data_IF_557355632486
#
_entry.id   IF_557355632486
#
_cell.length_a   1.000
_cell.length_b   1.000
_cell.length_c   1.000
_cell.angle_alpha   90.00
_cell.angle_beta   90.00
_cell.angle_gamma   90.00
#
_symmetry.space_group_name_H-M   'P 1'
#
loop_
_entity.id
_entity.type
_entity.pdbx_description
1 polymer ?
#
# COMPACT_ATOMS: atom_id res chain seq x y z
N UNK A 1 -10.58 3.25 -5.88
CA UNK A 1 -10.01 3.56 -4.45
C UNK A 1 -8.62 3.62 -5.06
N UNK A 2 -8.16 5.00 -4.40
CA UNK A 2 -6.69 5.75 -4.96
C UNK A 2 -5.52 5.63 -3.68
N UNK A 3 -4.46 5.06 -3.88
CA UNK A 3 -3.44 5.82 -2.83
C UNK A 3 -3.06 6.80 -3.11
N UNK A 4 -2.99 7.77 -1.87
CA UNK A 4 -2.90 9.11 -1.89
C UNK A 4 -1.67 9.26 -1.31
N UNK A 5 -1.04 9.02 -0.35
CA UNK A 5 0.17 8.82 0.48
C UNK A 5 0.56 7.70 1.00
N UNK A 6 1.61 6.94 1.18
CA UNK A 6 2.67 6.20 1.84
C UNK A 6 3.45 6.90 2.56
N UNK A 7 3.04 6.45 3.91
CA UNK A 7 3.95 7.10 5.15
C UNK A 7 4.91 6.04 5.63
N UNK A 8 5.54 5.67 5.33
CA UNK A 8 7.18 4.91 5.43
C UNK A 8 7.51 4.89 6.93
N UNK A 9 7.35 4.24 7.82
CA UNK A 9 7.50 4.66 9.47
C UNK A 9 9.07 3.39 9.44
N UNK A 10 9.32 2.51 9.02
CA UNK A 10 10.42 1.68 8.91
C UNK A 10 10.92 1.46 7.70
N UNK A 11 12.10 1.10 7.73
CA UNK A 11 13.24 0.82 6.41
C UNK A 11 14.40 -0.08 7.39
N UNK A 12 14.26 -1.42 7.12
CA UNK A 12 15.20 -2.37 7.82
C UNK A 12 16.00 -3.19 6.34
N UNK A 13 16.83 -3.66 6.75
CA UNK A 13 17.86 -4.78 5.71
C UNK A 13 16.57 -6.19 6.26
N UNK A 14 16.11 -6.72 5.25
CA UNK A 14 15.18 -8.01 4.78
C UNK A 14 16.07 -9.19 5.10
N UNK A 15 15.74 -10.77 5.60
CA UNK A 15 17.09 -11.40 5.81
C UNK A 15 17.98 -11.40 5.85
N UNK A 16 18.15 -10.23 7.27
CA UNK A 16 19.55 -10.14 7.75
C UNK A 16 20.69 -9.51 6.65
N UNK A 17 19.98 -8.82 5.30
CA UNK A 17 20.90 -7.95 4.45
C UNK A 17 21.33 -9.12 3.20
N UNK A 18 20.87 -10.53 3.25
CA UNK A 18 20.93 -11.62 2.14
C UNK A 18 20.48 -11.14 0.64
N UNK A 19 21.24 -11.34 -0.34
CA UNK A 19 21.28 -11.42 -1.82
C UNK A 19 20.34 -11.85 -2.28
N UNK A 20 19.71 -11.56 -3.08
CA UNK A 20 18.41 -12.74 -3.75
C UNK A 20 19.06 -12.47 -5.36
N UNK A 21 20.21 -13.23 -5.79
CA UNK A 21 20.53 -13.34 -7.14
C UNK A 21 21.42 -12.24 -7.60
N UNK A 22 21.10 -11.70 -8.88
CA UNK A 22 21.58 -10.31 -9.12
C UNK A 22 21.05 -9.36 -9.14
N UNK A 23 19.67 -9.37 -8.63
CA UNK A 23 19.31 -8.24 -8.19
C UNK A 23 19.47 -7.40 -6.38
N UNK A 24 20.19 -8.34 -5.96
CA UNK A 24 21.25 -8.13 -4.21
C UNK A 24 20.22 -8.21 -3.39
N UNK A 25 20.13 -7.19 -2.29
CA UNK A 25 19.58 -7.12 -1.21
C UNK A 25 18.32 -6.50 -1.21
N UNK A 26 17.46 -6.92 0.10
CA UNK A 26 15.96 -6.15 -0.19
C UNK A 26 16.01 -5.38 1.34
N UNK A 27 15.19 -4.35 1.18
CA UNK A 27 14.84 -3.75 2.44
C UNK A 27 13.15 -3.85 2.77
N UNK A 28 12.72 -4.36 3.86
CA UNK A 28 11.47 -4.44 4.49
C UNK A 28 11.06 -2.91 4.75
N UNK A 29 10.12 -2.82 3.95
CA UNK A 29 9.13 -1.10 4.73
C UNK A 29 8.25 -1.38 5.17
N UNK A 30 7.84 -1.06 5.77
CA UNK A 30 6.48 -0.97 6.83
C UNK A 30 5.69 0.42 7.51
N UNK A 31 4.40 0.78 7.22
CA UNK A 31 4.25 2.12 7.73
C UNK A 31 2.80 1.77 7.28
N UNK A 32 2.15 3.02 6.99
CA UNK A 32 0.45 3.20 6.82
C UNK A 32 0.28 3.84 5.57
N UNK A 33 -0.42 3.23 4.67
CA UNK A 33 -1.12 3.60 3.30
C UNK A 33 -2.43 4.05 3.50
N UNK A 34 -2.30 5.48 3.18
CA UNK A 34 -3.63 6.38 3.20
C UNK A 34 -4.82 6.04 1.51
N UNK A 35 -5.74 6.20 1.87
CA UNK A 35 -6.37 5.88 0.75
C UNK A 35 -7.88 6.93 0.52
N UNK A 36 -8.28 7.23 -0.62
CA UNK A 36 -9.64 8.07 -0.79
C UNK A 36 -10.55 7.08 -2.02
N UNK A 37 -11.71 7.35 -1.63
CA UNK A 37 -12.54 6.15 -2.33
C UNK A 37 -14.13 7.54 -2.35
N UNK A 38 -14.65 7.01 -3.97
CA UNK A 38 -15.42 7.73 -4.49
C UNK A 38 -16.19 7.08 -4.01
N UNK A 39 -17.57 7.40 -2.70
CA UNK A 39 -18.63 6.92 -2.22
C UNK A 39 -19.79 6.30 -3.57
N UNK A 40 -20.01 7.36 -4.49
CA UNK A 40 -20.96 7.35 -5.40
C UNK A 40 -20.80 6.65 -6.44
N UNK A 41 -19.49 5.83 -6.84
CA UNK A 41 -18.85 5.14 -7.94
C UNK A 41 -19.54 4.06 -8.00
N UNK A 42 -20.06 3.29 -9.08
CA UNK A 42 -20.87 2.48 -9.67
C UNK A 42 -20.04 0.81 -8.58
N UNK A 43 -18.38 0.52 -8.65
CA UNK A 43 -18.35 -0.40 -8.50
C UNK A 43 -18.05 -0.45 -6.89
N UNK A 44 -18.19 0.37 -6.33
CA UNK A 44 -18.20 0.48 -5.10
C UNK A 44 -19.34 0.34 -4.11
N UNK A 45 -20.67 0.26 -4.64
CA UNK A 45 -21.77 0.18 -4.78
C UNK A 45 -22.05 -1.06 -3.15
N UNK A 46 -21.36 -2.42 -3.66
CA UNK A 46 -21.32 -3.11 -2.84
C UNK A 46 -20.77 -2.92 -1.55
N UNK A 47 -19.76 -2.31 -0.61
CA UNK A 47 -19.00 -1.38 0.51
C UNK A 47 -20.50 -1.09 1.30
N UNK A 48 -21.05 -1.83 2.14
CA UNK A 48 -21.77 -1.61 3.05
C UNK A 48 -21.65 -0.33 3.86
N UNK A 49 -22.98 0.76 4.16
CA UNK A 49 -22.34 2.01 4.68
C UNK A 49 -21.71 2.96 4.12
N UNK A 50 -21.28 2.74 2.66
CA UNK A 50 -19.70 4.02 2.40
C UNK A 50 -20.28 5.45 2.40
N UNK A 51 -22.11 5.37 1.49
CA UNK A 51 -22.65 6.31 1.30
C UNK A 51 -23.05 6.89 2.76
N UNK A 52 -22.82 6.45 3.44
CA UNK A 52 -22.62 7.37 5.13
C UNK A 52 -21.46 7.99 5.77
N UNK A 53 -20.19 7.44 5.29
CA UNK A 53 -19.31 7.53 5.87
C UNK A 53 -18.73 9.37 5.63
N UNK A 54 -18.34 10.20 6.57
CA UNK A 54 -17.51 11.07 6.35
C UNK A 54 -16.56 11.87 5.23
N UNK A 55 -17.30 12.27 4.41
CA UNK A 55 -16.38 13.08 3.07
C UNK A 55 -15.54 14.15 3.49
N UNK A 56 -14.87 13.94 2.77
CA UNK A 56 -13.46 15.69 3.08
C UNK A 56 -14.24 16.33 1.91
N UNK A 57 -13.51 17.37 1.75
CA UNK A 57 -13.68 18.76 1.05
C UNK A 57 -13.93 18.43 -0.65
N UNK A 58 -13.24 17.41 -1.25
CA UNK A 58 -13.35 16.60 -2.28
C UNK A 58 -14.65 15.89 -2.35
N UNK A 59 -15.33 15.32 -1.66
CA UNK A 59 -16.16 14.39 -1.70
C UNK A 59 -15.75 13.09 -1.47
N UNK A 60 -14.79 12.62 -0.86
CA UNK A 60 -14.46 11.30 -1.26
C UNK A 60 -14.28 11.11 0.47
N UNK A 61 -14.32 9.58 0.55
CA UNK A 61 -14.11 8.87 2.26
C UNK A 61 -12.74 8.73 2.17
N UNK A 62 -12.05 8.33 3.20
CA UNK A 62 -10.73 8.49 3.33
C UNK A 62 -10.75 7.65 4.64
N UNK A 63 -9.87 6.89 4.38
CA UNK A 63 -9.64 5.61 5.45
C UNK A 63 -7.64 5.10 5.09
N UNK A 64 -7.23 4.78 5.96
CA UNK A 64 -6.04 4.15 6.17
C UNK A 64 -5.89 2.74 6.26
N UNK A 65 -4.94 1.82 6.00
CA UNK A 65 -4.15 0.84 6.34
C UNK A 65 -3.08 0.37 6.35
N UNK A 66 -2.38 -0.48 7.45
CA UNK A 66 -0.97 -0.67 7.48
C UNK A 66 -0.20 -1.55 6.04
N UNK A 67 0.71 -1.17 5.83
CA UNK A 67 1.72 -2.17 4.65
C UNK A 67 2.83 -2.42 5.00
N UNK A 68 3.34 -3.52 4.45
CA UNK A 68 4.78 -4.10 4.22
C UNK A 68 5.05 -4.38 2.88
N UNK A 69 6.46 -4.27 2.74
CA UNK A 69 6.70 -4.02 1.42
C UNK A 69 8.40 -4.51 1.15
N UNK A 70 8.25 -5.20 0.38
CA UNK A 70 9.70 -5.69 0.06
C UNK A 70 10.43 -4.91 -1.32
N UNK A 71 11.08 -3.77 -1.06
CA UNK A 71 11.80 -3.05 -2.35
C UNK A 71 13.98 -3.78 -2.33
N UNK A 72 13.53 -3.76 -3.58
CA UNK A 72 15.48 -3.83 -3.75
C UNK A 72 16.13 -2.81 -3.20
N UNK A 73 17.28 -3.17 -2.35
CA UNK A 73 17.87 -2.08 -1.98
C UNK A 73 18.51 -1.04 -2.75
N UNK A 74 18.20 -1.09 -4.17
CA UNK A 74 18.83 -0.72 -5.33
C UNK A 74 17.45 -0.72 -5.98
N UNK A 75 16.71 0.52 -6.00
CA UNK A 75 15.67 0.27 -7.00
C UNK A 75 15.83 0.13 -8.28
N UNK A 76 16.89 0.79 -8.99
CA UNK A 76 17.12 0.15 -10.10
C UNK A 76 17.49 -0.79 -11.13
N UNK A 77 17.56 -1.65 -9.60
CA UNK A 77 17.60 -3.10 -10.03
C UNK A 77 16.41 -4.01 -10.61
N UNK A 78 15.30 -3.29 -9.76
CA UNK A 78 14.30 -4.22 -9.57
C UNK A 78 13.09 -4.11 -11.48
N UNK A 79 12.81 -4.85 -11.30
CA UNK A 79 12.16 -5.02 -12.81
C UNK A 79 10.62 -4.33 -13.20
N UNK A 80 10.76 -3.15 -12.17
CA UNK A 80 9.31 -2.52 -11.89
C UNK A 80 8.05 -2.70 -12.02
N UNK A 81 7.56 -4.16 -11.18
CA UNK A 81 6.84 -5.07 -11.17
C UNK A 81 6.75 -4.94 -9.72
N UNK A 82 5.34 -5.21 -9.35
CA UNK A 82 4.75 -5.48 -7.59
C UNK A 82 4.14 -7.21 -7.89
N UNK A 83 4.53 -7.59 -7.06
CA UNK A 83 4.03 -8.82 -6.98
C UNK A 83 3.49 -8.63 -4.88
N UNK A 84 1.60 -8.46 -5.35
CA UNK A 84 1.02 -7.88 -4.57
C UNK A 84 -0.12 -9.35 -3.70
N UNK A 85 0.23 -9.41 -2.71
CA UNK A 85 -0.43 -10.31 -2.12
C UNK A 85 -1.90 -9.28 -1.09
N UNK A 86 -3.03 -10.13 -1.12
CA UNK A 86 -4.17 -9.80 -0.54
C UNK A 86 -3.72 -10.32 0.60
N UNK A 87 -3.82 -10.34 1.81
CA UNK A 87 -3.99 -10.37 3.04
C UNK A 87 -5.61 -10.89 3.37
N UNK A 88 -6.08 -12.15 3.49
CA UNK A 88 -7.23 -12.21 3.45
C UNK A 88 -7.58 -12.00 5.01
N UNK A 89 -8.79 -11.06 5.18
CA UNK A 89 -9.30 -10.67 6.34
C UNK A 89 -8.49 -9.75 6.68
N UNK A 90 -9.14 -7.96 6.96
CA UNK A 90 -9.26 -7.13 7.49
C UNK A 90 -10.87 -6.19 7.85
#
# INVERSE_FOLDING_TARGET
MAVTQLDITSRTPFADGESFGDVGPYNLLEGTAHFTVDPEHPRNEAINDLELAPRDSNGQVRFSADFAMLQPADPDKGNRRILFDVVNRG
#
